data_IF_165368658606
#
_entry.id   IF_165368658606
#
_cell.length_a   1.000
_cell.length_b   1.000
_cell.length_c   1.000
_cell.angle_alpha   90.00
_cell.angle_beta   90.00
_cell.angle_gamma   90.00
#
_symmetry.space_group_name_H-M   'P 1'
#
loop_
_entity.id
_entity.type
_entity.pdbx_description
1 polymer ?
#
# COMPACT_ATOMS: atom_id res chain seq x y z
N UNK A 1 -6.31 -15.85 2.04
CA UNK A 1 -6.26 -14.26 2.10
C UNK A 1 -7.17 -13.54 1.39
N UNK A 2 -7.63 -12.49 2.04
CA UNK A 2 -8.54 -11.72 1.31
C UNK A 2 -7.88 -10.40 1.03
N UNK A 3 -8.52 -9.89 0.18
CA UNK A 3 -8.00 -8.16 -0.44
C UNK A 3 -8.83 -7.28 0.02
N UNK A 4 -7.84 -6.31 0.76
CA UNK A 4 -8.89 -5.18 1.66
C UNK A 4 -8.25 -3.90 0.71
N UNK A 5 -9.45 -2.89 0.54
CA UNK A 5 -9.12 -1.48 0.45
C UNK A 5 -8.79 -0.64 1.27
N UNK A 6 -7.69 0.13 1.81
CA UNK A 6 -7.83 1.22 2.71
C UNK A 6 -7.95 2.04 2.26
N UNK A 7 -8.65 3.05 2.28
CA UNK A 7 -8.49 4.43 1.74
C UNK A 7 -9.00 5.21 2.29
N UNK A 8 -8.60 6.69 3.02
CA UNK A 8 -9.42 7.91 3.22
C UNK A 8 -9.69 8.88 1.78
N UNK A 9 -10.98 8.92 1.49
CA UNK A 9 -11.45 9.43 0.84
C UNK A 9 -12.77 10.70 1.18
N UNK A 10 -12.46 11.92 0.29
CA UNK A 10 -13.59 13.08 1.04
C UNK A 10 -15.48 12.81 0.02
N UNK A 11 -16.24 13.26 0.51
CA UNK A 11 -17.46 13.16 0.16
C UNK A 11 -17.10 13.17 -1.60
N UNK A 12 -16.47 14.06 -2.14
CA UNK A 12 -16.31 14.68 -3.34
C UNK A 12 -15.45 13.63 -4.18
N UNK A 13 -15.04 12.29 -3.48
CA UNK A 13 -13.88 11.25 -3.84
C UNK A 13 -12.52 12.15 -3.90
N UNK A 14 -12.32 13.10 -3.30
CA UNK A 14 -10.52 13.23 -3.24
C UNK A 14 -9.94 12.57 -2.10
N UNK A 15 -9.27 11.65 -2.79
CA UNK A 15 -7.94 10.74 -2.20
C UNK A 15 -6.65 11.60 -1.93
N UNK A 16 -6.24 12.95 -2.69
CA UNK A 16 -4.73 13.15 -2.38
C UNK A 16 -4.89 14.89 -3.12
N UNK A 17 -3.75 15.62 -2.84
CA UNK A 17 -3.92 16.68 -3.43
C UNK A 17 -2.49 16.91 -3.53
N UNK A 18 -1.88 17.68 -4.44
CA UNK A 18 -0.65 18.02 -4.80
C UNK A 18 0.54 16.51 -4.21
N UNK A 19 0.29 15.26 -4.64
CA UNK A 19 1.10 14.50 -4.16
C UNK A 19 1.22 13.66 -2.73
N UNK A 20 0.06 14.61 -2.25
CA UNK A 20 -0.13 14.12 -0.26
C UNK A 20 -1.46 14.46 -0.29
N UNK A 21 -1.80 13.43 1.27
CA UNK A 21 -3.45 13.82 1.95
C UNK A 21 -3.51 15.52 1.38
N UNK A 22 -5.14 15.85 1.85
CA UNK A 22 -5.44 16.72 1.93
C UNK A 22 -5.57 17.44 3.25
N UNK A 23 -5.28 16.56 4.02
CA UNK A 23 -6.11 16.84 5.48
C UNK A 23 -4.55 15.70 6.11
N UNK A 24 -4.63 16.40 8.02
CA UNK A 24 -3.52 16.02 8.30
C UNK A 24 -4.18 15.23 9.46
N UNK A 25 -4.43 14.25 9.78
CA UNK A 25 -5.57 13.54 10.88
C UNK A 25 -5.02 12.27 11.57
N UNK A 26 -4.68 12.44 12.61
CA UNK A 26 -4.04 11.79 13.63
C UNK A 26 -4.90 10.53 13.75
N UNK A 27 -5.66 10.29 13.94
CA UNK A 27 -6.91 9.01 14.33
C UNK A 27 -6.83 8.34 13.31
N UNK A 28 -7.28 9.03 11.92
CA UNK A 28 -7.16 7.73 10.44
C UNK A 28 -5.37 7.53 10.05
N UNK A 29 -4.61 8.46 10.58
CA UNK A 29 -2.91 7.31 9.96
C UNK A 29 -2.74 6.45 11.60
N UNK A 30 -3.46 6.95 12.62
CA UNK A 30 -3.27 5.65 14.03
C UNK A 30 -3.93 4.45 13.39
N UNK A 31 -5.33 4.42 13.11
CA UNK A 31 -6.18 3.46 12.78
C UNK A 31 -5.34 2.21 11.34
N UNK A 32 -5.38 3.01 10.43
CA UNK A 32 -4.18 3.06 9.32
C UNK A 32 -3.43 2.01 10.00
N UNK A 33 -2.54 2.35 10.40
CA UNK A 33 -1.13 1.62 11.31
C UNK A 33 -1.18 0.45 11.96
N UNK A 34 -2.49 0.76 12.87
CA UNK A 34 -3.05 -0.65 13.64
C UNK A 34 -3.57 -1.72 13.00
N UNK A 35 -4.57 -0.85 11.74
CA UNK A 35 -5.27 -2.63 10.69
C UNK A 35 -4.16 -2.78 10.08
N UNK A 36 -3.11 -1.92 9.70
CA UNK A 36 -2.13 -3.17 8.60
C UNK A 36 -1.21 -3.16 8.95
N UNK A 37 -0.76 -3.43 10.63
CA UNK A 37 0.42 -3.80 11.23
C UNK A 37 0.92 -5.19 10.59
N UNK A 38 1.56 -5.59 10.43
CA UNK A 38 2.23 -6.97 10.27
C UNK A 38 1.83 -7.81 8.65
N UNK A 39 0.81 -6.38 8.31
CA UNK A 39 0.69 -7.57 6.70
C UNK A 39 1.00 -6.99 5.51
N UNK A 40 0.76 -7.60 4.47
CA UNK A 40 1.38 -7.18 3.26
C UNK A 40 0.74 -5.49 2.80
N UNK A 41 1.04 -5.21 2.65
CA UNK A 41 0.78 -3.41 1.47
C UNK A 41 0.88 -3.47 0.04
N UNK A 42 -0.23 -2.93 -0.27
CA UNK A 42 0.76 -2.76 -2.40
C UNK A 42 -0.11 -1.22 -2.08
N UNK A 43 1.01 -0.84 -2.47
CA UNK A 43 0.53 0.66 -3.05
C UNK A 43 1.53 0.73 -4.55
N UNK A 44 0.95 2.31 -5.34
CA UNK A 44 1.53 2.48 -6.47
C UNK A 44 2.72 3.14 -6.14
N UNK A 45 3.70 3.35 -7.41
CA UNK A 45 5.27 3.98 -6.58
C UNK A 45 5.23 5.41 -6.44
N UNK A 46 3.91 6.20 -7.13
CA UNK A 46 4.03 7.35 -6.85
C UNK A 46 3.51 7.54 -5.03
N UNK A 47 2.20 6.37 -4.71
CA UNK A 47 1.99 7.06 -2.91
C UNK A 47 3.16 6.69 -2.68
N UNK A 48 4.16 5.89 -2.95
CA UNK A 48 5.49 5.40 -1.99
C UNK A 48 6.86 6.36 -2.26
N UNK A 49 6.65 6.88 -3.03
CA UNK A 49 7.20 8.08 -3.34
C UNK A 49 6.67 9.59 -2.54
N UNK A 50 5.90 9.89 -2.13
CA UNK A 50 5.17 10.49 -1.43
C UNK A 50 5.17 10.23 -0.24
N UNK A 51 5.33 8.66 0.85
CA UNK A 51 5.55 8.64 1.90
C UNK A 51 7.08 8.70 2.17
N UNK A 52 8.40 8.52 1.49
CA UNK A 52 9.55 8.18 1.09
C UNK A 52 9.85 7.69 1.72
N UNK A 53 9.51 6.35 1.97
CA UNK A 53 9.87 5.03 2.93
C UNK A 53 8.96 4.15 3.36
N UNK A 54 9.39 2.70 3.31
CA UNK A 54 8.69 1.72 3.29
C UNK A 54 8.07 2.11 5.20
N UNK A 55 7.02 1.40 4.80
CA UNK A 55 5.76 1.58 6.05
C UNK A 55 6.77 0.41 7.00
N UNK A 56 7.21 0.84 7.73
CA UNK A 56 7.84 -0.12 9.01
C UNK A 56 6.80 -1.14 9.70
N UNK A 57 7.63 -2.49 10.08
CA UNK A 57 6.59 -3.93 10.32
C UNK A 57 5.50 -3.91 9.42
N UNK A 58 5.64 -3.85 8.05
CA UNK A 58 4.87 -4.21 7.03
C UNK A 58 5.98 -4.84 5.56
N UNK A 59 5.14 -6.35 5.03
CA UNK A 59 5.53 -6.19 3.97
C UNK A 59 5.51 -5.10 3.02
N UNK A 60 6.23 -3.84 2.39
CA UNK A 60 5.85 -3.39 1.30
C UNK A 60 5.86 -3.84 0.20
N UNK A 61 4.85 -3.67 -0.74
CA UNK A 61 5.06 -3.63 -2.59
C UNK A 61 4.74 -2.81 -2.98
N UNK A 62 5.54 -2.43 -3.95
CA UNK A 62 5.21 -1.07 -5.05
C UNK A 62 4.92 -1.63 -5.99
N UNK A 63 4.07 -1.03 -6.83
CA UNK A 63 3.78 -1.43 -8.44
C UNK A 63 3.79 -0.80 -8.94
N UNK A 64 5.49 -0.63 -10.10
CA UNK A 64 5.73 0.50 -10.58
C UNK A 64 5.38 -0.36 -12.06
N UNK A 65 5.34 0.21 -13.49
CA UNK A 65 5.70 -0.66 -15.01
C UNK A 65 7.19 -0.28 -15.13
N UNK A 66 8.46 0.41 -14.20
CA UNK A 66 9.30 0.57 -14.56
C UNK A 66 9.89 -0.93 -13.95
N UNK A 67 10.64 -0.94 -15.02
CA UNK A 67 11.58 -2.90 -14.76
C UNK A 67 12.42 -2.58 -13.70
N UNK A 68 13.11 -1.28 -13.68
CA UNK A 68 14.15 -1.03 -13.13
C UNK A 68 14.24 -0.81 -11.92
N UNK A 69 13.55 -0.04 -11.22
CA UNK A 69 13.14 0.61 -10.42
C UNK A 69 13.59 -0.52 -9.17
N UNK A 70 14.08 -0.03 -8.13
CA UNK A 70 13.92 -0.59 -6.68
C UNK A 70 14.21 0.20 -5.61
N UNK A 71 14.12 -0.04 -4.68
CA UNK A 71 13.79 0.66 -2.91
C UNK A 71 14.18 -0.37 -2.07
N UNK A 72 15.35 0.02 -1.52
CA UNK A 72 15.47 -0.75 0.07
C UNK A 72 14.43 -1.39 0.87
N UNK A 73 13.81 -2.38 1.25
CA UNK A 73 12.78 -2.52 2.27
C UNK A 73 11.90 -2.74 1.63
N UNK A 74 12.09 -3.02 0.09
CA UNK A 74 10.49 -2.99 -0.39
C UNK A 74 10.95 -3.79 -1.87
N UNK A 75 9.70 -4.95 -2.06
CA UNK A 75 9.24 -5.57 -3.27
C UNK A 75 8.64 -4.54 -4.80
N UNK A 76 9.38 -4.69 -5.74
CA UNK A 76 8.72 -4.10 -6.88
C UNK A 76 7.69 -5.30 -7.29
N UNK A 77 6.78 -4.73 -7.81
CA UNK A 77 5.82 -5.83 -8.61
C UNK A 77 5.24 -4.80 -10.17
N UNK A 78 5.14 -5.18 -11.23
CA UNK A 78 4.72 -4.51 -12.70
C UNK A 78 3.65 -4.97 -13.02
N UNK A 79 2.59 -5.05 -12.21
CA UNK A 79 1.03 -5.12 -12.36
C UNK A 79 0.19 -5.66 -11.02
N UNK A 80 -0.99 -4.36 -10.60
CA UNK A 80 -1.75 -5.33 -9.52
C UNK A 80 -2.21 -6.21 -8.96
N UNK A 81 -2.20 -7.55 -10.53
CA UNK A 81 -2.56 -8.85 -10.44
C UNK A 81 -1.15 -9.41 -9.52
N UNK A 82 -0.04 -9.11 -10.59
CA UNK A 82 1.34 -10.06 -9.86
C UNK A 82 1.53 -9.26 -8.21
N UNK A 83 1.43 -7.98 -7.98
CA UNK A 83 1.24 -7.17 -6.65
C UNK A 83 0.91 -8.42 -5.70
N UNK A 84 -0.61 -8.72 -6.24
CA UNK A 84 -1.62 -9.42 -5.06
C UNK A 84 -1.18 -10.94 -4.78
N UNK A 85 -0.57 -11.25 -6.27
CA UNK A 85 -0.36 -12.93 -6.32
C UNK A 85 1.15 -12.65 -5.54
N UNK A 86 2.06 -11.76 -5.61
CA UNK A 86 3.22 -11.42 -4.51
C UNK A 86 2.81 -11.60 -2.82
N UNK A 87 2.27 -10.14 -2.96
CA UNK A 87 1.56 -10.50 -1.33
C UNK A 87 0.69 -11.27 -0.71
N UNK A 88 -0.04 -12.51 -1.73
CA UNK A 88 -0.66 -13.70 -0.97
C UNK A 88 0.60 -14.69 -1.06
N UNK A 89 1.46 -14.77 -1.86
CA UNK A 89 2.54 -16.21 -1.24
C UNK A 89 3.34 -15.31 -0.45
N UNK A 90 3.79 -14.38 -0.39
CA UNK A 90 4.51 -13.86 0.81
C UNK A 90 3.47 -14.02 2.59
N UNK A 91 2.88 -12.92 2.54
CA UNK A 91 1.65 -13.47 3.55
C UNK A 91 1.26 -14.96 4.35
N UNK A 92 1.13 -15.77 3.28
CA UNK A 92 0.53 -17.25 3.77
C UNK A 92 2.55 -17.97 4.26
N UNK A 93 3.24 -17.25 4.15
CA UNK A 93 4.43 -17.35 5.07
C UNK A 93 4.78 -16.65 6.22
N UNK A 94 3.30 -15.80 6.27
CA UNK A 94 4.06 -14.46 7.56
C UNK A 94 2.96 -15.61 8.70
N UNK A 95 3.37 -15.31 9.93
CA UNK A 95 2.29 -15.98 11.28
C UNK A 95 1.01 -14.63 11.28
N UNK A 96 -0.21 -15.37 11.55
CA UNK A 96 -1.14 -14.60 11.98
C UNK A 96 -1.89 -13.72 10.59
N UNK A 97 -1.19 -14.07 9.63
CA UNK A 97 -1.75 -13.14 8.30
C UNK A 97 -2.98 -13.52 6.94
N UNK A 98 -4.02 -13.13 7.45
CA UNK A 98 -5.18 -13.37 6.32
C UNK A 98 -5.31 -12.50 5.22
N UNK A 99 -5.07 -11.34 5.28
CA UNK A 99 -4.92 -10.02 4.56
C UNK A 99 -4.07 -9.65 4.04
N UNK A 100 -4.34 -8.67 2.99
CA UNK A 100 -3.63 -8.00 1.68
C UNK A 100 -4.15 -6.43 1.83
N UNK A 101 -3.66 -5.88 2.45
CA UNK A 101 -3.71 -4.57 2.04
C UNK A 101 -3.82 -3.70 1.10
N UNK A 102 -4.28 -3.13 0.14
CA UNK A 102 -4.04 -1.90 -1.15
C UNK A 102 -5.05 -0.78 -0.73
N UNK A 103 -3.35 0.10 -0.47
CA UNK A 103 -3.33 1.32 -0.37
C UNK A 103 -3.22 2.66 -0.95
N UNK A 104 -3.42 1.97 -2.13
CA UNK A 104 -3.62 3.53 -3.29
C UNK A 104 -2.45 3.41 -4.00
N UNK A 105 -2.26 4.50 -4.70
CA UNK A 105 -3.27 5.61 -4.96
C UNK A 105 -4.35 5.56 -5.97
N UNK A 106 -4.73 6.76 -6.96
CA UNK A 106 -5.68 6.46 -8.11
C UNK A 106 -5.41 5.59 -9.01
N UNK A 107 -4.31 5.55 -9.27
CA UNK A 107 -3.86 4.53 -10.50
C UNK A 107 -4.08 3.14 -9.86
N UNK A 108 -3.74 2.64 -8.46
CA UNK A 108 -3.95 1.48 -8.25
C UNK A 108 -5.57 1.30 -7.78
N UNK A 109 -6.18 2.03 -7.38
CA UNK A 109 -8.02 2.04 -7.11
C UNK A 109 -8.80 2.04 -8.67
N UNK A 110 -7.92 2.52 -9.56
CA UNK A 110 -8.80 2.40 -11.06
C UNK A 110 -8.65 1.38 -11.75
#
# INVERSE_FOLDING_TARGET
MHVAIYVAIAENGVIGRDGGLPWRLSTDLKRFRADTMGKPIIMGRKTYEGIGRPLPGRLNIVVTRDKTWRAEGVEAAHSLEAAIQLATERGRRMADVDEVCVIGGGEIYA
#
